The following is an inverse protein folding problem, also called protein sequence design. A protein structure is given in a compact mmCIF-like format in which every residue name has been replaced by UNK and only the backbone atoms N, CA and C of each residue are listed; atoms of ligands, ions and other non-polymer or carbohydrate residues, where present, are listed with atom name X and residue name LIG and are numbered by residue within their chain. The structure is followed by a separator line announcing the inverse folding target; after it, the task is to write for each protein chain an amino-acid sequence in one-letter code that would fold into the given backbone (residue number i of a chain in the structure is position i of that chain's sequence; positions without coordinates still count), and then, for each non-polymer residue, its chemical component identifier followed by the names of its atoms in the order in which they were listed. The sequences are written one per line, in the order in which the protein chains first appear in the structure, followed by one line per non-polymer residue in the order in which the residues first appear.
data_IF_279471054561
#
_entry.id   IF_279471054561
#
_cell.length_a   1.000
_cell.length_b   1.000
_cell.length_c   1.000
_cell.angle_alpha   90.00
_cell.angle_beta   90.00
_cell.angle_gamma   90.00
#
_symmetry.space_group_name_H-M   'P 1'
#
loop_
_entity.id
_entity.type
_entity.pdbx_description
1 polymer ?
#
# COMPACT_ATOMS: atom_id res chain seq x y z
N UNK A 1 1.28 19.23 -20.89
CA UNK A 1 -0.19 20.26 -21.16
C UNK A 1 -0.79 19.92 -19.77
N UNK A 2 -1.31 19.39 -18.74
CA UNK A 2 -2.01 18.85 -17.71
C UNK A 2 -1.59 19.44 -16.25
N UNK A 3 0.10 19.86 -16.11
CA UNK A 3 0.33 20.42 -14.75
C UNK A 3 -0.01 21.79 -14.34
N UNK A 4 -0.74 22.74 -15.18
CA UNK A 4 -0.68 24.23 -14.69
C UNK A 4 -1.83 23.93 -13.79
N UNK A 5 -1.82 24.99 -12.68
CA UNK A 5 -2.89 24.98 -11.46
C UNK A 5 -4.23 25.64 -12.27
N UNK A 6 -3.79 26.53 -13.29
CA UNK A 6 -5.24 27.30 -13.77
C UNK A 6 -6.13 26.13 -14.91
N UNK A 7 -5.35 25.26 -15.39
CA UNK A 7 -5.91 24.32 -16.10
C UNK A 7 -7.13 23.24 -15.27
N UNK A 8 -6.72 23.02 -14.37
CA UNK A 8 -7.35 22.38 -13.28
C UNK A 8 -8.50 23.11 -12.71
N UNK A 9 -7.80 24.87 -12.43
CA UNK A 9 -9.44 25.20 -11.85
C UNK A 9 -10.41 25.97 -13.42
N UNK A 10 -10.02 26.23 -14.47
CA UNK A 10 -10.83 26.21 -15.73
C UNK A 10 -11.59 24.90 -15.84
N UNK A 11 -11.22 23.72 -15.51
CA UNK A 11 -11.70 22.43 -15.82
C UNK A 11 -12.73 22.31 -15.13
N UNK A 12 -12.36 22.21 -13.37
CA UNK A 12 -13.29 22.64 -12.69
C UNK A 12 -14.80 23.44 -12.62
N UNK A 13 -14.02 24.58 -13.49
CA UNK A 13 -15.93 25.63 -12.93
C UNK A 13 -16.43 25.39 -14.59
N UNK A 14 -16.13 24.20 -15.12
CA UNK A 14 -17.09 23.89 -16.51
C UNK A 14 -17.57 22.88 -15.77
N UNK A 15 -17.70 22.32 -14.93
CA UNK A 15 -18.21 21.22 -14.27
C UNK A 15 -18.01 20.05 -14.79
N UNK A 16 -16.70 19.45 -14.94
CA UNK A 16 -15.99 18.76 -16.26
C UNK A 16 -16.37 17.43 -15.43
N UNK A 17 -16.03 17.15 -14.41
CA UNK A 17 -15.81 15.69 -13.24
C UNK A 17 -17.62 15.39 -13.03
N UNK A 18 -18.34 16.20 -13.15
CA UNK A 18 -19.87 15.36 -13.25
C UNK A 18 -20.58 14.83 -14.41
N UNK A 19 -19.42 15.45 -15.18
CA UNK A 19 -19.82 15.15 -16.33
C UNK A 19 -19.05 13.82 -17.15
N UNK A 20 -18.04 13.97 -16.52
CA UNK A 20 -16.79 12.96 -17.19
C UNK A 20 -16.83 11.54 -16.50
N UNK A 21 -17.30 11.35 -15.02
CA UNK A 21 -17.19 10.56 -14.40
C UNK A 21 -18.09 9.41 -14.46
N UNK A 22 -18.89 9.75 -14.81
CA UNK A 22 -20.25 8.17 -15.20
C UNK A 22 -19.51 7.42 -16.70
N UNK A 23 -18.63 7.93 -17.43
CA UNK A 23 -18.33 7.22 -18.78
C UNK A 23 -16.79 6.55 -18.21
N UNK A 24 -16.32 6.59 -16.60
CA UNK A 24 -15.63 5.45 -16.22
C UNK A 24 -16.11 3.65 -16.91
N UNK A 25 -17.01 3.62 -16.49
CA UNK A 25 -17.65 2.58 -17.22
C UNK A 25 -18.38 2.31 -18.42
N UNK A 26 -17.75 3.52 -19.18
CA UNK A 26 -18.23 3.00 -20.76
C UNK A 26 -17.13 1.83 -21.59
N UNK A 27 -17.67 1.44 -22.60
CA UNK A 27 -16.43 0.12 -23.22
C UNK A 27 -15.64 0.42 -23.97
N UNK A 28 -15.83 1.60 -24.46
CA UNK A 28 -14.66 2.38 -25.06
C UNK A 28 -13.15 2.40 -23.92
N UNK A 29 -12.47 2.45 -24.54
CA UNK A 29 -11.12 1.73 -23.36
C UNK A 29 -10.31 3.18 -23.34
N UNK A 30 -10.15 3.60 -24.51
CA UNK A 30 -9.50 5.15 -24.60
C UNK A 30 -10.03 6.19 -23.39
N UNK A 31 -11.44 5.96 -23.89
CA UNK A 31 -12.67 6.67 -23.33
C UNK A 31 -12.08 6.65 -21.84
N UNK A 32 -12.52 5.89 -20.89
CA UNK A 32 -12.42 5.28 -19.92
C UNK A 32 -10.64 5.77 -19.22
N UNK A 33 -9.76 5.23 -19.98
CA UNK A 33 -8.53 6.19 -19.93
C UNK A 33 -8.47 7.56 -19.68
N UNK A 34 -9.02 8.32 -20.58
CA UNK A 34 -8.98 9.89 -20.76
C UNK A 34 -9.93 10.36 -19.82
N UNK A 35 -11.16 9.82 -19.11
CA UNK A 35 -11.69 10.16 -17.83
C UNK A 35 -10.68 9.90 -16.53
N UNK A 36 -9.98 8.36 -16.56
CA UNK A 36 -9.81 8.57 -15.61
C UNK A 36 -8.16 9.07 -15.41
N UNK A 37 -7.71 9.65 -16.73
CA UNK A 37 -6.52 10.97 -16.46
C UNK A 37 -7.25 11.82 -16.13
N UNK A 38 -8.16 12.41 -16.59
CA UNK A 38 -8.87 13.72 -15.64
C UNK A 38 -9.04 13.67 -14.64
N UNK A 39 -9.64 12.91 -13.68
CA UNK A 39 -9.95 12.24 -12.56
C UNK A 39 -8.53 12.92 -11.54
N UNK A 40 -7.85 11.83 -12.42
CA UNK A 40 -6.42 11.71 -11.13
C UNK A 40 -6.09 13.35 -11.01
N UNK A 41 -5.64 14.01 -12.49
CA UNK A 41 -5.56 15.16 -12.34
C UNK A 41 -6.11 16.11 -11.30
N UNK A 42 -7.72 15.87 -11.05
CA UNK A 42 -8.61 17.08 -10.35
C UNK A 42 -7.96 16.27 -8.91
N UNK A 43 -7.91 15.05 -8.81
CA UNK A 43 -7.54 14.53 -7.00
C UNK A 43 -5.76 14.62 -6.94
N UNK A 44 -5.04 15.11 -7.85
CA UNK A 44 -3.96 15.32 -7.36
C UNK A 44 -3.67 16.31 -6.14
N UNK A 45 -2.22 16.32 -5.32
CA UNK A 45 -1.88 17.48 -4.07
C UNK A 45 -2.11 18.59 -4.45
N UNK A 46 -3.02 19.35 -3.73
CA UNK A 46 -3.01 20.73 -3.17
C UNK A 46 -4.20 21.19 -4.58
N UNK A 47 -5.04 20.31 -4.92
CA UNK A 47 -6.37 20.68 -5.15
C UNK A 47 -7.04 21.67 -4.04
N UNK A 48 -7.64 22.46 -4.88
CA UNK A 48 -9.13 23.39 -3.90
C UNK A 48 -9.77 22.86 -3.54
N UNK A 49 -10.89 23.34 -2.73
CA UNK A 49 -11.78 22.40 -1.70
C UNK A 49 -12.47 22.74 -2.65
N UNK A 50 -13.08 23.42 -3.38
CA UNK A 50 -14.34 23.87 -4.38
C UNK A 50 -14.49 22.27 -5.47
N UNK A 51 -12.85 21.85 -6.12
CA UNK A 51 -12.85 20.78 -6.71
C UNK A 51 -13.11 19.31 -6.08
N UNK A 52 -12.69 19.44 -4.61
CA UNK A 52 -12.55 18.08 -3.72
C UNK A 52 -14.61 18.44 -3.12
N UNK A 53 -15.34 19.01 -3.56
CA UNK A 53 -16.62 19.21 -3.16
C UNK A 53 -17.20 18.21 -4.58
N UNK A 54 -16.72 19.02 -5.98
CA UNK A 54 -17.05 18.55 -7.26
C UNK A 54 -16.81 16.70 -7.49
N UNK A 55 -15.58 16.42 -6.44
CA UNK A 55 -15.23 14.69 -6.67
C UNK A 55 -16.12 14.20 -5.52
N UNK A 56 -16.32 14.60 -4.23
CA UNK A 56 -17.09 14.00 -3.38
C UNK A 56 -19.05 14.06 -4.35
N UNK A 57 -19.30 14.98 -4.70
CA UNK A 57 -20.61 14.98 -5.67
C UNK A 57 -20.33 13.77 -6.48
N UNK A 58 -19.36 13.66 -7.33
CA UNK A 58 -19.37 12.47 -8.22
C UNK A 58 -19.33 11.38 -7.26
N UNK A 59 -18.82 11.11 -6.65
CA UNK A 59 -18.23 10.06 -6.31
C UNK A 59 -18.19 8.58 -6.97
N UNK A 60 -16.76 8.88 -7.43
CA UNK A 60 -16.35 7.49 -8.43
C UNK A 60 -15.94 6.35 -7.87
N UNK A 61 -16.16 6.56 -6.22
CA UNK A 61 -14.98 5.38 -6.11
C UNK A 61 -15.41 3.53 -6.29
N UNK A 62 -17.20 3.73 -6.45
CA UNK A 62 -17.47 2.71 -7.11
C UNK A 62 -17.24 2.09 -8.49
N UNK A 63 -17.16 3.12 -9.69
CA UNK A 63 -16.84 2.64 -11.04
C UNK A 63 -14.93 2.47 -10.65
N UNK A 64 -14.36 3.28 -9.87
CA UNK A 64 -12.67 3.17 -10.07
C UNK A 64 -12.89 1.58 -9.60
N UNK A 65 -13.43 1.31 -8.74
CA UNK A 65 -13.15 0.06 -7.66
C UNK A 65 -13.47 -1.25 -9.00
N UNK A 66 -14.49 -0.79 -9.43
CA UNK A 66 -15.12 -1.80 -10.81
C UNK A 66 -14.30 -2.02 -11.79
N UNK A 67 -13.44 -0.81 -12.06
CA UNK A 67 -12.54 -0.77 -13.14
C UNK A 67 -11.34 -1.86 -12.45
N UNK A 68 -11.02 -1.27 -11.42
CA UNK A 68 -9.38 -2.40 -10.87
C UNK A 68 -9.66 -4.06 -11.05
N UNK A 69 -11.26 -4.15 -11.04
CA UNK A 69 -11.69 -5.28 -10.57
C UNK A 69 -11.95 -6.20 -12.04
N UNK A 70 -12.18 -5.86 -13.03
CA UNK A 70 -12.53 -5.80 -14.29
C UNK A 70 -11.60 -6.43 -14.86
N UNK A 71 -11.53 -8.16 -15.39
CA UNK A 71 -10.86 -8.94 -16.22
C UNK A 71 -11.10 -7.92 -17.88
N UNK A 72 -12.01 -7.19 -18.06
CA UNK A 72 -12.29 -6.87 -19.22
C UNK A 72 -11.51 -5.63 -19.47
N UNK A 73 -10.82 -5.36 -18.54
CA UNK A 73 -9.74 -3.63 -18.54
C UNK A 73 -8.42 -4.29 -18.97
N UNK A 74 -7.73 -3.48 -19.69
CA UNK A 74 -6.26 -3.62 -19.84
C UNK A 74 -5.98 -3.21 -18.41
N UNK A 75 -4.46 -3.61 -18.32
CA UNK A 75 -3.35 -3.62 -17.37
C UNK A 75 -3.48 -2.15 -17.17
N UNK A 76 -3.40 -1.55 -17.90
CA UNK A 76 -2.75 -0.18 -17.80
C UNK A 76 -4.22 0.97 -17.57
N UNK A 77 -4.88 0.83 -17.66
CA UNK A 77 -6.44 0.83 -17.37
C UNK A 77 -6.78 1.08 -15.57
N UNK A 78 -6.46 -0.36 -15.49
CA UNK A 78 -6.67 -0.50 -13.98
C UNK A 78 -5.42 0.11 -13.45
N UNK A 79 -4.62 0.35 -13.58
CA UNK A 79 -3.36 1.04 -12.90
C UNK A 79 -3.31 2.51 -12.97
N UNK A 80 -3.98 3.06 -14.01
CA UNK A 80 -4.56 4.38 -13.59
C UNK A 80 -5.58 4.62 -12.73
N UNK A 81 -6.78 3.97 -12.84
CA UNK A 81 -7.54 3.52 -11.75
C UNK A 81 -6.92 3.64 -10.58
N UNK A 82 -6.02 2.96 -10.07
CA UNK A 82 -5.03 2.82 -8.66
C UNK A 82 -4.73 3.77 -8.04
N UNK A 83 -3.69 4.64 -9.75
CA UNK A 83 -3.60 6.11 -9.19
C UNK A 83 -4.31 7.15 -8.83
N UNK A 84 -5.48 7.45 -9.29
CA UNK A 84 -6.66 8.23 -9.10
C UNK A 84 -7.11 7.66 -7.56
N UNK A 85 -7.52 6.30 -7.60
CA UNK A 85 -7.91 5.91 -5.84
C UNK A 85 -6.52 6.23 -4.96
N UNK A 86 -5.41 6.66 -4.78
CA UNK A 86 -4.59 6.74 -3.97
C UNK A 86 -4.70 8.07 -4.39
N UNK A 87 -4.59 9.19 -5.21
CA UNK A 87 -5.12 10.61 -5.12
C UNK A 87 -6.11 11.07 -4.41
N UNK A 88 -7.37 10.02 -4.47
CA UNK A 88 -8.73 10.48 -3.87
C UNK A 88 -8.51 10.46 -2.04
N UNK A 89 -8.19 8.86 -1.71
CA UNK A 89 -7.88 8.72 -0.54
C UNK A 89 -7.08 9.60 0.17
N UNK A 90 -5.45 9.93 -0.92
CA UNK A 90 -4.73 11.13 -0.01
C UNK A 90 -5.42 12.78 0.01
N UNK A 91 -6.30 13.09 -1.07
CA UNK A 91 -7.51 14.47 -0.82
C UNK A 91 -8.30 14.48 0.21
N UNK A 92 -9.01 13.58 0.52
CA UNK A 92 -10.13 13.32 1.79
C UNK A 92 -10.17 12.43 2.65
N UNK A 93 -9.92 12.55 3.63
CA UNK A 93 -10.98 10.84 4.66
C UNK A 93 -12.02 10.69 3.86
N UNK A 94 -12.64 10.85 3.75
CA UNK A 94 -14.31 11.07 3.11
C UNK A 94 -14.10 10.11 2.29
N UNK A 95 -12.76 10.04 0.86
CA UNK A 95 -13.24 8.65 -0.11
C UNK A 95 -12.47 7.46 0.59
N UNK A 96 -12.15 7.54 1.70
CA UNK A 96 -11.61 6.03 2.86
C UNK A 96 -13.05 5.17 2.96
N UNK A 97 -14.00 6.09 3.43
CA UNK A 97 -15.34 5.71 3.65
C UNK A 97 -16.40 5.35 2.65
N UNK A 98 -15.81 6.45 1.29
CA UNK A 98 -17.03 4.95 0.42
C UNK A 98 -16.12 4.06 -0.13
N UNK A 99 -14.59 4.33 -0.57
CA UNK A 99 -14.02 2.87 -0.44
C UNK A 99 -14.49 1.83 0.20
N UNK A 100 -14.33 1.98 1.96
CA UNK A 100 -14.96 0.46 2.60
C UNK A 100 -16.19 0.22 2.16
N UNK A 101 -17.03 1.08 1.81
CA UNK A 101 -18.93 0.77 1.94
C UNK A 101 -18.57 0.19 0.36
N UNK A 102 -17.60 0.05 -0.74
CA UNK A 102 -17.95 -0.51 -1.75
C UNK A 102 -17.90 -1.74 -1.68
N UNK A 103 -18.70 -3.17 -2.52
CA UNK A 103 -19.24 -3.98 -2.26
C UNK A 103 -17.43 -4.73 -3.22
N UNK A 104 -17.29 -3.99 -3.76
CA UNK A 104 -15.58 -4.30 -4.92
C UNK A 104 -14.41 -4.11 -3.78
N UNK A 105 -14.55 -3.23 -3.13
CA UNK A 105 -13.60 -2.92 -1.83
C UNK A 105 -12.38 -3.67 -2.21
N UNK A 106 -12.76 -5.25 -1.73
CA UNK A 106 -11.82 -6.58 -1.31
C UNK A 106 -10.84 -6.49 -2.59
N UNK A 107 -11.56 -6.30 -4.03
CA UNK A 107 -10.47 -6.83 -4.73
C UNK A 107 -9.26 -6.43 -5.26
N UNK A 108 -9.02 -5.15 -4.42
CA UNK A 108 -7.31 -4.72 -4.50
C UNK A 108 -6.92 -5.27 -3.20
N UNK A 109 -7.32 -6.27 -1.95
CA UNK A 109 -6.67 -6.73 -1.31
C UNK A 109 -6.58 -8.28 -2.18
N UNK A 110 -7.83 -8.64 -2.66
CA UNK A 110 -7.41 -10.25 -3.43
C UNK A 110 -6.68 -10.21 -4.64
N UNK A 111 -6.32 -9.17 -5.47
CA UNK A 111 -5.21 -8.76 -6.52
C UNK A 111 -4.10 -9.22 -5.76
N UNK A 112 -3.44 -8.48 -4.73
CA UNK A 112 -2.23 -8.94 -4.25
C UNK A 112 -2.24 -10.25 -3.05
N UNK A 113 -3.34 -10.81 -3.12
CA UNK A 113 -3.45 -11.84 -2.50
C UNK A 113 -3.40 -13.39 -3.15
N UNK A 114 -4.13 -13.19 -4.48
CA UNK A 114 -3.71 -14.30 -5.57
C UNK A 114 -3.10 -13.62 -6.92
N UNK A 115 -3.15 -12.82 -7.40
CA UNK A 115 -2.70 -12.38 -8.48
C UNK A 115 -1.52 -11.85 -8.17
N UNK A 116 -0.50 -11.71 -7.43
CA UNK A 116 0.90 -10.88 -7.06
C UNK A 116 1.67 -11.24 -8.01
N UNK A 117 2.24 -13.30 -8.25
CA UNK A 117 3.00 -13.05 -8.78
C UNK A 117 2.76 -13.24 -10.61
N UNK A 118 1.64 -12.49 -10.73
CA UNK A 118 1.27 -11.91 -13.06
C UNK A 118 1.63 -10.38 -12.64
N UNK A 119 1.64 -10.13 -11.11
CA UNK A 119 1.59 -8.14 -11.35
C UNK A 119 2.78 -7.75 -11.60
N UNK A 120 3.02 -6.86 -12.22
CA UNK A 120 4.35 -6.12 -12.62
C UNK A 120 4.52 -5.19 -10.98
N UNK A 121 6.34 -4.73 -10.58
CA UNK A 121 6.55 -4.21 -9.36
C UNK A 121 5.92 -3.01 -9.56
N UNK A 122 5.50 -2.48 -10.36
CA UNK A 122 4.54 -0.98 -10.05
C UNK A 122 3.11 -1.11 -9.89
N UNK A 123 2.20 -2.19 -10.46
CA UNK A 123 1.26 -2.47 -10.01
C UNK A 123 1.40 -2.80 -8.71
N UNK A 124 1.63 -3.72 -7.75
CA UNK A 124 2.13 -4.25 -6.56
C UNK A 124 2.39 -3.15 -5.56
N UNK A 125 3.19 -2.31 -6.03
CA UNK A 125 3.55 -0.75 -5.45
C UNK A 125 2.15 -0.33 -5.20
N UNK A 126 1.41 0.12 -6.02
CA UNK A 126 0.33 1.16 -6.25
C UNK A 126 -0.64 0.22 -5.11
N UNK A 127 -0.91 -0.84 -4.98
CA UNK A 127 -1.95 -2.01 -4.43
C UNK A 127 -1.45 -1.70 -3.00
N UNK A 128 -0.40 -1.88 -2.82
CA UNK A 128 0.24 -1.25 -1.69
C UNK A 128 0.01 0.00 -1.30
N UNK A 129 0.57 0.87 -1.99
CA UNK A 129 -0.33 1.97 -1.30
C UNK A 129 -1.43 2.56 -1.19
N UNK A 130 -2.32 1.60 -2.04
CA UNK A 130 -3.98 1.92 -1.80
C UNK A 130 -3.97 1.20 -0.04
N UNK A 131 -3.34 0.26 0.39
CA UNK A 131 -3.18 -0.40 1.96
C UNK A 131 -2.69 0.81 2.97
N UNK A 132 -1.82 1.22 2.42
CA UNK A 132 -0.87 2.20 2.88
C UNK A 132 -1.89 3.46 3.62
N UNK A 133 -2.58 4.22 2.77
CA UNK A 133 -3.28 4.89 2.93
C UNK A 133 -4.55 4.90 3.52
N UNK A 134 -5.12 3.73 3.25
CA UNK A 134 -6.29 3.23 3.84
C UNK A 134 -5.81 2.77 5.40
N UNK A 135 -4.70 2.28 5.78
CA UNK A 135 -4.50 2.36 7.20
C UNK A 135 -4.34 3.45 8.00
N UNK A 136 -4.39 4.72 7.56
CA UNK A 136 -4.31 5.63 8.36
C UNK A 136 -5.08 6.12 9.44
N UNK A 137 -6.34 5.80 8.77
CA UNK A 137 -7.65 5.96 9.26
C UNK A 137 -8.44 4.73 10.22
N UNK A 138 -8.35 5.05 11.14
CA UNK A 138 -9.35 3.67 12.56
C UNK A 138 -10.05 2.70 11.75
N UNK A 139 -11.44 3.20 11.02
CA UNK A 139 -12.07 3.19 10.23
C UNK A 139 -11.85 1.70 9.38
N UNK A 140 -11.22 2.08 8.56
CA UNK A 140 -10.41 2.10 6.95
C UNK A 140 -9.34 0.80 7.83
N UNK A 141 -8.37 0.99 8.95
CA UNK A 141 -7.77 -0.02 9.68
C UNK A 141 -8.52 -1.03 9.84
N UNK A 142 -9.57 -0.97 10.46
CA UNK A 142 -10.70 -2.16 10.94
C UNK A 142 -11.11 -3.06 9.69
N UNK A 143 -11.35 -2.29 8.60
CA UNK A 143 -12.00 -3.06 7.35
C UNK A 143 -10.73 -3.58 6.65
N UNK A 144 -9.17 -3.10 6.63
CA UNK A 144 -7.87 -3.98 6.42
C UNK A 144 -7.41 -5.60 6.77
N UNK A 145 -8.14 -5.42 8.18
CA UNK A 145 -7.64 -6.37 9.65
C UNK A 145 -9.43 -7.58 9.15
N UNK A 146 -10.28 -6.92 9.26
CA UNK A 146 -11.03 -7.94 9.04
C UNK A 146 -11.24 -8.38 7.43
N UNK A 147 -10.59 -7.92 6.50
CA UNK A 147 -10.59 -8.50 5.17
C UNK A 147 -8.88 -9.07 5.15
N UNK A 148 -8.23 -9.88 5.97
CA UNK A 148 -6.96 -9.98 5.88
C UNK A 148 -5.54 -9.57 5.03
N UNK A 149 -5.83 -8.71 5.28
CA UNK A 149 -4.42 -7.78 4.23
C UNK A 149 -3.14 -8.05 4.64
N UNK A 150 -3.11 -8.30 6.07
CA UNK A 150 -1.58 -8.67 6.15
C UNK A 150 -1.09 -10.08 5.78
N UNK A 151 -1.94 -11.09 5.27
CA UNK A 151 -2.25 -11.87 4.85
C UNK A 151 -1.98 -11.73 3.44
N UNK A 152 -2.72 -11.18 2.73
CA UNK A 152 -2.09 -10.56 1.13
C UNK A 152 -0.99 -10.05 1.13
N UNK A 153 -0.58 -9.30 1.95
CA UNK A 153 0.91 -8.97 1.93
C UNK A 153 2.07 -9.72 2.25
N UNK A 154 1.43 -10.51 2.78
CA UNK A 154 2.63 -11.55 3.14
C UNK A 154 2.60 -12.31 2.04
N UNK A 155 1.20 -12.65 1.04
CA UNK A 155 1.83 -13.39 -0.32
C UNK A 155 2.56 -12.79 -1.36
N UNK A 156 2.10 -11.34 -1.02
CA UNK A 156 2.58 -10.79 -2.21
C UNK A 156 4.80 -10.58 -1.70
N UNK A 157 4.53 -10.18 -0.49
CA UNK A 157 6.63 -10.44 -0.11
C UNK A 157 7.20 -11.80 -0.69
N UNK A 158 6.12 -13.02 -0.81
CA UNK A 158 7.15 -13.59 -1.73
C UNK A 158 7.44 -13.86 -3.34
N UNK A 159 6.67 -12.62 -3.75
CA UNK A 159 6.91 -12.50 -5.19
C UNK A 159 7.50 -11.19 -5.61
N UNK A 160 8.10 -10.69 -4.32
CA UNK A 160 9.12 -9.74 -4.28
C UNK A 160 11.01 -9.96 -4.77
N UNK A 161 11.28 -9.34 -6.14
CA UNK A 161 12.42 -9.73 -6.17
C UNK A 161 13.68 -8.29 -5.53
N UNK A 162 14.77 -8.98 -5.47
CA UNK A 162 15.24 -8.40 -4.11
C UNK A 162 15.89 -6.27 -4.63
N UNK A 163 15.66 -6.40 -5.93
CA UNK A 163 15.40 -4.48 -6.17
C UNK A 163 14.54 -4.11 -6.34
N UNK A 164 13.34 -4.49 -5.82
CA UNK A 164 11.81 -3.58 -5.96
C UNK A 164 12.19 -2.77 -4.79
N UNK A 165 13.14 -1.86 -4.38
CA UNK A 165 13.21 -1.16 -3.21
C UNK A 165 11.43 -0.29 -2.72
N UNK A 166 11.28 0.03 -3.79
CA UNK A 166 9.79 1.09 -3.15
C UNK A 166 8.66 0.27 -2.80
N UNK A 167 8.85 -0.98 -3.82
CA UNK A 167 7.48 -1.91 -3.48
C UNK A 167 7.99 -2.23 -1.84
N UNK A 168 9.13 -2.71 -1.38
CA UNK A 168 9.56 -3.16 -0.12
C UNK A 168 9.44 -2.13 0.85
N UNK A 169 9.89 -1.05 0.57
CA UNK A 169 9.52 0.28 1.63
C UNK A 169 8.26 0.57 2.26
N UNK A 170 7.20 0.38 1.18
CA UNK A 170 6.03 0.62 1.37
C UNK A 170 5.01 -0.68 2.19
N UNK A 171 5.88 -1.50 2.00
CA UNK A 171 5.18 -2.92 2.27
C UNK A 171 5.64 -3.16 3.62
N UNK A 172 6.72 -2.96 3.75
CA UNK A 172 7.93 -3.05 5.45
C UNK A 172 6.91 -1.69 6.11
N UNK A 173 7.21 -1.18 5.59
CA UNK A 173 6.13 0.54 6.34
C UNK A 173 5.23 0.06 7.04
N UNK A 174 4.05 -0.39 5.74
CA UNK A 174 2.62 -1.19 6.11
C UNK A 174 2.36 -2.40 7.33
N UNK A 175 3.58 -3.34 7.18
CA UNK A 175 3.62 -4.46 8.19
C UNK A 175 3.86 -3.56 9.47
N UNK A 176 5.08 -3.15 9.60
CA UNK A 176 5.65 -2.11 10.58
C UNK A 176 4.63 -1.14 11.06
N UNK A 177 3.85 -0.71 10.38
CA UNK A 177 2.41 0.31 11.33
C UNK A 177 1.33 -0.51 11.71
N UNK A 178 1.29 -2.00 10.94
CA UNK A 178 0.08 -2.89 11.46
C UNK A 178 0.44 -4.13 12.62
N UNK A 179 1.77 -3.99 12.83
CA UNK A 179 1.85 -5.16 13.73
C UNK A 179 2.11 -4.36 15.14
N UNK A 180 1.60 -3.29 15.02
CA UNK A 180 1.28 -2.71 16.64
C UNK A 180 0.07 -3.01 16.60
N UNK A 181 -0.44 -3.85 16.28
CA UNK A 181 -2.20 -4.53 16.68
C UNK A 181 -1.85 -5.56 16.73
N UNK A 182 -2.10 -6.50 17.80
CA UNK A 182 -2.09 -8.11 18.24
C UNK A 182 -2.71 -8.81 17.19
N UNK A 183 -3.95 -8.48 16.58
CA UNK A 183 -5.04 -9.13 15.57
C UNK A 183 -4.11 -9.39 14.12
N UNK A 184 -3.27 -8.30 13.86
CA UNK A 184 -2.59 -8.19 12.72
C UNK A 184 -1.18 -9.45 13.09
N UNK A 185 -0.88 -9.28 14.22
CA UNK A 185 0.12 -10.04 14.57
C UNK A 185 -0.51 -11.71 14.63
N UNK A 186 -1.38 -11.73 15.32
CA UNK A 186 -2.01 -13.39 14.91
C UNK A 186 -2.29 -13.90 13.52
N UNK A 187 -2.62 -12.74 12.57
CA UNK A 187 -3.00 -12.84 11.56
C UNK A 187 -1.43 -13.25 10.70
N UNK A 188 -0.70 -12.62 11.08
CA UNK A 188 0.99 -12.43 10.34
C UNK A 188 1.40 -14.18 11.10
N UNK A 189 1.20 -14.63 11.98
CA UNK A 189 1.84 -15.87 12.59
C UNK A 189 0.67 -16.95 12.39
N UNK A 190 -0.28 -17.02 11.94
CA UNK A 190 -1.27 -17.63 11.09
C UNK A 190 -0.75 -18.42 9.76
N UNK A 191 0.12 -17.31 9.03
CA UNK A 191 0.53 -17.76 7.96
C UNK A 191 2.27 -18.39 7.60
N UNK A 192 1.86 -19.84 7.41
CA UNK A 192 2.99 -20.88 7.14
C UNK A 192 4.63 -20.37 6.86
N UNK A 193 5.27 -20.36 7.63
CA UNK A 193 6.96 -19.90 7.66
C UNK A 193 6.96 -17.95 7.19
N UNK A 194 5.63 -17.53 7.66
CA UNK A 194 5.88 -15.99 7.82
C UNK A 194 6.91 -15.43 8.44
N UNK A 195 7.37 -15.69 9.84
CA UNK A 195 8.55 -15.65 10.25
C UNK A 195 10.14 -15.79 9.27
N UNK A 196 10.36 -16.80 8.74
CA UNK A 196 11.55 -17.32 8.58
C UNK A 196 11.34 -16.44 6.89
N UNK A 197 10.20 -16.66 5.83
CA UNK A 197 10.00 -15.59 5.22
C UNK A 197 10.32 -14.30 4.91
N UNK A 198 10.13 -13.73 6.27
CA UNK A 198 10.11 -11.93 6.12
C UNK A 198 11.65 -11.77 6.75
N UNK A 199 12.37 -12.85 7.02
CA UNK A 199 13.61 -12.87 7.28
C UNK A 199 14.60 -13.05 6.61
N UNK A 200 14.69 -14.16 5.55
CA UNK A 200 14.74 -14.28 4.08
C UNK A 200 15.11 -13.18 3.39
N UNK A 201 13.39 -12.42 3.27
CA UNK A 201 13.97 -11.67 1.92
C UNK A 201 14.40 -10.37 2.58
N UNK A 202 14.74 -9.93 3.70
CA UNK A 202 15.66 -8.97 4.30
C UNK A 202 17.31 -9.19 4.09
N UNK A 203 17.43 -10.41 4.37
CA UNK A 203 18.88 -11.09 4.51
C UNK A 203 19.25 -10.79 3.01
N UNK A 204 18.23 -10.93 1.94
CA UNK A 204 18.65 -11.58 0.42
C UNK A 204 18.60 -9.82 0.04
N UNK A 205 18.68 -8.92 0.53
CA UNK A 205 18.81 -7.92 -0.07
C UNK A 205 20.65 -7.09 0.02
N UNK A 206 20.54 -6.79 -1.58
CA UNK A 206 21.95 -6.25 -1.89
C UNK A 206 21.66 -5.03 -1.66
N UNK A 207 20.88 -4.13 -1.18
CA UNK A 207 20.66 -2.74 -1.05
C UNK A 207 20.03 -2.57 0.20
N UNK A 208 20.08 -1.59 1.17
CA UNK A 208 19.18 -0.81 1.67
C UNK A 208 19.32 0.38 2.28
N UNK A 209 18.19 0.98 1.79
CA UNK A 209 17.84 2.48 1.99
C UNK A 209 17.22 2.58 3.46
N UNK A 210 18.08 3.82 4.10
CA UNK A 210 17.83 4.43 5.42
C UNK A 210 16.47 3.96 6.03
N UNK A 211 15.63 4.35 5.23
CA UNK A 211 14.46 4.85 5.43
C UNK A 211 13.71 3.02 5.13
N UNK A 212 13.86 2.40 4.80
CA UNK A 212 13.89 0.48 4.49
C UNK A 212 14.41 -0.30 5.72
N UNK A 213 15.61 0.11 6.22
CA UNK A 213 16.80 -0.35 7.32
C UNK A 213 15.10 -0.07 8.49
N UNK A 214 15.64 1.66 8.62
CA UNK A 214 14.55 1.94 9.65
C UNK A 214 12.88 1.10 10.19
N UNK A 215 12.34 1.08 8.61
CA UNK A 215 10.54 0.43 9.29
C UNK A 215 11.33 -1.15 9.42
N UNK A 216 12.18 -1.97 9.14
CA UNK A 216 12.68 -2.81 9.44
C UNK A 216 13.05 -3.19 10.93
N UNK A 217 13.72 -2.07 11.52
CA UNK A 217 13.91 -2.22 12.54
C UNK A 217 12.66 -2.29 13.37
N UNK A 218 11.75 -0.85 13.15
CA UNK A 218 10.65 -1.08 14.08
C UNK A 218 9.25 -2.33 13.88
N UNK A 219 9.72 -2.89 12.65
CA UNK A 219 9.02 -3.85 12.55
C UNK A 219 9.34 -5.27 13.14
N UNK A 220 10.71 -5.33 13.43
CA UNK A 220 11.61 -6.25 14.32
C UNK A 220 11.36 -6.05 15.57
N UNK A 221 11.23 -5.46 16.13
CA UNK A 221 11.07 -4.39 17.75
C UNK A 221 9.76 -4.94 18.12
N UNK A 222 8.54 -4.65 17.00
CA UNK A 222 7.46 -4.65 17.40
C UNK A 222 6.80 -5.88 17.50
N UNK A 223 7.28 -6.79 16.43
CA UNK A 223 7.08 -8.62 16.37
C UNK A 223 7.55 -9.10 17.67
N UNK A 224 9.10 -8.79 17.92
CA UNK A 224 9.69 -9.28 19.30
C UNK A 224 9.00 -9.04 20.17
N UNK A 225 8.84 -7.63 20.47
CA UNK A 225 8.22 -7.14 22.17
C UNK A 225 6.69 -7.55 21.97
N UNK A 226 5.70 -7.68 21.50
CA UNK A 226 4.39 -8.29 21.55
C UNK A 226 4.51 -9.65 21.14
N UNK A 227 5.47 -10.55 20.91
CA UNK A 227 5.16 -12.09 20.63
C UNK A 227 6.31 -13.08 20.56
N UNK A 228 6.55 -13.53 21.48
CA UNK A 228 7.64 -14.49 21.94
C UNK A 228 8.13 -15.53 21.16
N UNK A 229 7.11 -15.66 20.44
CA UNK A 229 7.59 -16.77 19.20
C UNK A 229 8.37 -16.08 18.37
N UNK A 230 8.05 -14.64 17.94
CA UNK A 230 8.55 -13.99 16.71
C UNK A 230 10.21 -13.77 17.14
N UNK A 231 10.38 -13.56 18.62
CA UNK A 231 11.85 -13.71 19.05
C UNK A 231 12.51 -15.24 18.86
N UNK A 232 11.97 -15.97 19.38
CA UNK A 232 12.62 -17.57 19.08
C UNK A 232 12.73 -17.83 17.36
N UNK A 233 11.54 -17.01 16.77
CA UNK A 233 11.83 -17.15 15.14
C UNK A 233 13.10 -16.67 14.56
N UNK A 234 13.50 -15.21 15.08
CA UNK A 234 14.54 -14.57 14.49
C UNK A 234 15.81 -15.22 14.94
N UNK A 235 15.82 -15.49 16.54
CA UNK A 235 17.23 -16.01 16.87
C UNK A 235 17.37 -17.65 15.70
N UNK A 236 16.62 -18.10 15.61
CA UNK A 236 16.73 -19.23 14.32
C UNK A 236 17.12 -18.98 13.29
N UNK A 237 17.31 -17.82 12.50
CA UNK A 237 17.09 -17.59 10.87
C UNK A 237 18.06 -17.32 10.45
N UNK A 238 19.08 -16.84 11.06
CA UNK A 238 20.23 -15.69 11.19
C UNK A 238 19.94 -13.95 10.93
N UNK A 239 18.94 -13.63 10.96
CA UNK A 239 18.35 -12.36 11.13
C UNK A 239 19.30 -11.40 11.62
N UNK A 240 19.57 -12.27 12.93
CA UNK A 240 20.20 -11.68 14.56
C UNK A 240 21.98 -11.53 13.81
N UNK A 241 22.28 -12.15 13.25
CA UNK A 241 23.57 -11.61 12.82
C UNK A 241 24.08 -10.53 11.85
N UNK A 242 23.01 -11.31 11.17
CA UNK A 242 22.81 -9.96 9.92
C UNK A 242 22.93 -8.22 10.49
N UNK A 243 21.80 -8.40 11.32
CA UNK A 243 21.46 -7.51 12.15
C UNK A 243 23.03 -6.83 12.64
N UNK A 244 23.72 -7.48 13.62
CA UNK A 244 24.90 -6.97 13.81
C UNK A 244 25.85 -6.34 12.84
N UNK A 245 26.21 -7.62 11.82
CA UNK A 245 26.92 -7.01 10.77
C UNK A 245 26.58 -5.52 10.23
N UNK A 246 24.78 -5.31 9.85
CA UNK A 246 24.48 -4.01 9.56
C UNK A 246 25.17 -2.42 10.68
N UNK A 247 25.04 -3.00 11.85
CA UNK A 247 25.53 -2.14 12.85
C UNK A 247 26.66 -1.57 12.42
N UNK A 248 27.76 -2.02 11.80
CA UNK A 248 29.16 -1.65 11.45
C UNK A 248 29.05 -0.92 9.83
N UNK A 249 28.05 -1.26 8.95
CA UNK A 249 27.57 -0.43 7.67
C UNK A 249 27.08 0.62 7.51
N UNK A 250 26.11 0.47 8.56
CA UNK A 250 25.22 1.90 8.93
C UNK A 250 25.34 2.25 10.27
N UNK A 251 26.64 3.06 10.65
CA UNK A 251 26.96 3.61 11.76
C UNK A 251 25.48 4.98 12.30
N UNK A 252 25.34 5.40 11.70
CA UNK A 252 24.52 6.60 11.68
C UNK A 252 22.83 5.98 11.99
N UNK A 253 22.49 4.20 11.83
CA UNK A 253 21.14 4.13 12.65
C UNK A 253 21.69 2.73 13.48
N UNK A 254 22.79 2.62 13.80
CA UNK A 254 23.66 1.64 15.14
C UNK A 254 22.67 2.05 16.64
N UNK A 255 22.13 2.88 16.73
CA UNK A 255 21.15 2.87 17.96
C UNK A 255 19.48 2.11 17.74
N UNK A 256 19.26 2.52 16.69
CA UNK A 256 18.09 2.02 15.97
C UNK A 256 18.25 -0.06 15.86
N UNK A 257 19.66 -0.36 15.12
CA UNK A 257 19.57 -1.39 14.73
C UNK A 257 19.64 -2.39 16.23
N UNK A 258 20.83 -1.39 17.46
CA UNK A 258 21.17 -2.37 18.59
C UNK A 258 19.86 -2.59 19.24
N UNK A 259 18.61 -1.58 19.21
CA UNK A 259 17.36 -1.68 19.73
C UNK A 259 16.55 -2.64 19.38
N UNK A 260 16.75 -3.10 18.13
CA UNK A 260 15.98 -4.34 17.65
C UNK A 260 16.76 -5.61 18.05
N UNK A 261 18.13 -5.28 18.10
CA UNK A 261 18.62 -6.53 18.91
C UNK A 261 18.39 -7.12 19.98
N UNK A 262 18.48 -5.89 20.84
CA UNK A 262 17.95 -6.45 22.12
C UNK A 262 16.76 -6.64 22.45
N UNK A 263 15.96 -6.02 21.55
CA UNK A 263 14.62 -6.81 21.84
C UNK A 263 14.35 -8.49 21.22
N UNK A 264 15.11 -8.98 19.87
CA UNK A 264 15.34 -10.40 19.91
C UNK A 264 15.99 -11.11 21.12
N UNK A 265 16.91 -10.69 21.83
CA UNK A 265 17.45 -11.59 22.97
C UNK A 265 17.12 -11.37 24.35
N UNK A 266 15.69 -10.36 24.32
CA UNK A 266 15.34 -10.33 25.71
C UNK A 266 14.17 -11.67 25.88
#
# INVERSE_FOLDING_TARGET
MARDPLTKEVLALTNVITKVAPLLVHTDEELAQSVLMILELMAAKGSRNFITQQLVKADPMVDLLWVVGSENRGWDTRVIALRCIIALLNLSPFFGECFIRCKNATNVINLLCHQAKFLTTYSKTLLVQVLSVLAKSKRNYEFLIRNKAVKALLYSFKCFDSFESQLYAHSVGLLAYMMKDRRAVIQFSNVKNSWNLLANKFMERKFISADILMNLMFLVTDLTDNFELGAKAFMNNGLLRWMIDLVEIYPEMSGSIRNAIDSIIR
#
